data_IF_775271111445
#
_entry.id   IF_775271111445
#
_cell.length_a   1.000
_cell.length_b   1.000
_cell.length_c   1.000
_cell.angle_alpha   90.00
_cell.angle_beta   90.00
_cell.angle_gamma   90.00
#
_symmetry.space_group_name_H-M   'P 1'
#
loop_
_entity.id
_entity.type
_entity.pdbx_description
1 polymer ?
#
# COMPACT_ATOMS: atom_id res chain seq x y z
N UNK A 1 0.18 60.10 3.18
CA UNK A 1 0.06 58.76 3.90
C UNK A 1 -1.16 58.37 3.74
N UNK A 2 -1.02 56.87 3.41
CA UNK A 2 -2.72 55.75 3.38
C UNK A 2 -2.26 54.60 3.69
N UNK A 3 -2.41 54.25 5.24
CA UNK A 3 -2.21 52.93 5.65
C UNK A 3 -3.54 51.80 5.18
N UNK A 4 -2.88 51.18 4.45
CA UNK A 4 -3.82 49.81 4.09
C UNK A 4 -3.18 49.02 5.06
N UNK A 5 -4.22 48.95 6.23
CA UNK A 5 -4.19 47.78 7.17
C UNK A 5 -5.41 46.50 6.97
N UNK A 6 -4.31 45.38 6.26
CA UNK A 6 -5.10 44.17 6.61
C UNK A 6 -5.92 43.68 8.01
N UNK A 7 -7.37 43.51 7.55
CA UNK A 7 -7.92 42.90 8.94
C UNK A 7 -8.65 41.55 8.52
N UNK A 8 -7.59 40.57 9.15
CA UNK A 8 -8.05 38.99 9.50
C UNK A 8 -8.96 38.58 10.05
N UNK A 9 -10.48 38.77 9.93
CA UNK A 9 -11.77 37.47 10.71
C UNK A 9 -12.22 36.43 9.83
N UNK A 10 -11.67 35.44 10.06
CA UNK A 10 -12.35 34.17 10.01
C UNK A 10 -13.46 34.62 10.62
N UNK A 11 -14.51 34.37 9.77
CA UNK A 11 -15.98 33.26 10.15
C UNK A 11 -16.83 33.42 8.98
N UNK A 12 -16.70 32.91 7.70
CA UNK A 12 -17.65 32.22 6.85
C UNK A 12 -18.44 31.20 7.26
N UNK A 13 -20.07 31.35 7.40
CA UNK A 13 -20.84 30.47 7.90
C UNK A 13 -21.21 29.68 6.59
N UNK A 14 -21.16 28.45 6.89
CA UNK A 14 -22.11 27.69 5.97
C UNK A 14 -23.57 27.65 5.83
N UNK A 15 -23.67 28.84 4.67
CA UNK A 15 -25.33 28.19 4.15
C UNK A 15 -25.22 27.48 3.15
N UNK A 16 -25.45 26.07 3.46
CA UNK A 16 -26.03 25.21 2.33
C UNK A 16 -27.48 25.73 1.64
N UNK A 17 -27.06 26.22 0.29
CA UNK A 17 -28.80 26.39 -0.86
C UNK A 17 -28.63 25.33 -1.72
N UNK A 18 -29.81 24.66 -1.60
CA UNK A 18 -30.28 23.54 -2.29
C UNK A 18 -30.61 23.70 -3.69
N UNK A 19 -29.84 24.56 -4.58
CA UNK A 19 -30.13 24.66 -6.28
C UNK A 19 -28.75 24.72 -6.97
N UNK A 20 -29.15 24.08 -7.69
CA UNK A 20 -27.78 23.60 -8.65
C UNK A 20 -27.63 24.30 -9.63
N UNK A 21 -26.89 25.44 -9.97
CA UNK A 21 -26.14 26.30 -10.57
C UNK A 21 -24.73 26.87 -10.21
N UNK A 22 -23.97 26.13 -11.44
CA UNK A 22 -22.36 26.05 -11.18
C UNK A 22 -22.03 27.13 -10.14
N UNK A 23 -21.45 26.79 -9.04
CA UNK A 23 -20.55 27.35 -7.85
C UNK A 23 -19.14 27.63 -8.63
N UNK A 24 -18.82 28.99 -9.27
CA UNK A 24 -18.15 29.91 -9.93
C UNK A 24 -17.40 30.50 -8.06
N UNK A 25 -16.38 29.90 -7.74
CA UNK A 25 -16.15 30.76 -6.74
C UNK A 25 -14.98 31.94 -6.87
N UNK A 26 -15.93 33.12 -6.00
CA UNK A 26 -14.97 34.49 -6.05
C UNK A 26 -14.15 34.58 -5.46
N UNK A 27 -13.35 33.56 -4.34
CA UNK A 27 -12.44 34.43 -3.85
C UNK A 27 -11.39 33.18 -4.93
N UNK A 28 -9.87 33.55 -4.53
CA UNK A 28 -8.66 32.71 -5.54
C UNK A 28 -8.32 31.49 -5.25
N UNK A 29 -7.37 31.07 -5.89
CA UNK A 29 -6.67 29.48 -5.42
C UNK A 29 -6.93 29.29 -3.78
N UNK A 30 -7.05 28.23 -3.51
CA UNK A 30 -7.25 27.48 -2.25
C UNK A 30 -6.17 26.61 -2.71
N UNK A 31 -5.84 26.52 -0.75
CA UNK A 31 -4.43 25.39 -0.93
C UNK A 31 -5.03 24.51 -0.51
N UNK A 32 -3.75 23.75 -1.55
CA UNK A 32 -4.45 22.06 -1.74
C UNK A 32 -4.62 21.25 -0.37
N UNK A 33 -5.87 20.51 -0.22
CA UNK A 33 -6.49 19.75 0.96
C UNK A 33 -6.98 18.11 0.43
N UNK A 34 -6.43 17.45 0.65
CA UNK A 34 -7.13 15.68 0.78
C UNK A 34 -8.31 15.48 1.76
N UNK A 35 -7.94 16.45 3.04
CA UNK A 35 -8.67 16.06 4.20
C UNK A 35 -10.18 16.50 3.49
N UNK A 36 -11.45 15.50 3.97
CA UNK A 36 -12.73 15.63 3.52
C UNK A 36 -12.86 14.65 2.21
N UNK A 37 -12.42 14.27 1.52
CA UNK A 37 -12.76 13.77 0.34
C UNK A 37 -13.25 12.63 0.95
N UNK A 38 -14.42 11.55 1.21
CA UNK A 38 -14.87 10.34 1.24
C UNK A 38 -16.09 9.80 -0.09
N UNK A 39 -15.46 8.68 -0.59
CA UNK A 39 -16.51 8.05 -1.28
C UNK A 39 -16.45 6.36 -1.13
N UNK A 40 -17.82 6.04 -2.09
CA UNK A 40 -18.16 4.82 -1.58
C UNK A 40 -18.41 4.23 -3.22
N UNK A 41 -17.84 3.31 -3.04
CA UNK A 41 -17.56 2.77 -4.82
C UNK A 41 -19.11 1.22 -4.66
N UNK A 42 -19.80 1.18 -5.58
CA UNK A 42 -20.67 0.76 -5.62
C UNK A 42 -20.80 -0.61 -5.86
N UNK A 43 -19.84 -1.31 -6.19
CA UNK A 43 -19.56 -3.14 -5.36
C UNK A 43 -18.15 -2.85 -4.04
N UNK A 44 -18.33 -3.57 -3.50
CA UNK A 44 -16.98 -3.86 -2.60
C UNK A 44 -15.51 -4.27 -3.39
N UNK A 45 -15.03 -3.32 -2.86
CA UNK A 45 -13.78 -3.22 -3.57
C UNK A 45 -12.32 -3.65 -2.53
N UNK A 46 -11.22 -4.63 -3.26
CA UNK A 46 -10.42 -5.05 -2.64
C UNK A 46 -9.56 -3.97 -2.71
N UNK A 47 -8.07 -4.23 -2.35
CA UNK A 47 -6.99 -3.30 -2.00
C UNK A 47 -6.41 -3.14 -3.69
N UNK A 48 -6.31 -4.74 -4.07
CA UNK A 48 -5.71 -4.93 -5.63
C UNK A 48 -5.97 -4.56 -6.39
N UNK A 49 -7.87 -4.36 -6.56
CA UNK A 49 -8.65 -4.03 -7.51
C UNK A 49 -8.39 -2.40 -7.13
N UNK A 50 -8.57 -2.16 -6.25
CA UNK A 50 -8.38 -0.89 -6.16
C UNK A 50 -6.90 0.16 -6.74
N UNK A 51 -6.04 -0.78 -6.44
CA UNK A 51 -4.88 -0.44 -7.18
C UNK A 51 -4.61 -0.64 -8.71
N UNK A 52 -5.20 -1.03 -9.21
CA UNK A 52 -5.10 -1.91 -10.28
C UNK A 52 -6.00 -0.45 -11.02
N UNK A 53 -7.12 -0.27 -10.89
CA UNK A 53 -8.16 0.62 -11.13
C UNK A 53 -7.46 2.19 -11.20
N UNK A 54 -6.10 2.46 -10.20
CA UNK A 54 -6.01 3.77 -9.65
C UNK A 54 -4.85 3.78 -11.24
N UNK A 55 -4.62 2.48 -11.51
CA UNK A 55 -3.13 2.64 -12.12
C UNK A 55 -3.15 2.40 -13.48
N UNK A 56 -4.37 2.50 -14.24
CA UNK A 56 -5.36 2.52 -15.44
C UNK A 56 -5.84 3.40 -15.55
N UNK A 57 -6.35 4.13 -14.79
CA UNK A 57 -6.55 5.86 -14.93
C UNK A 57 -5.11 6.55 -15.01
N UNK A 58 -4.00 6.42 -14.45
CA UNK A 58 -3.23 7.20 -14.73
C UNK A 58 -2.15 7.04 -15.57
N UNK A 59 -2.47 5.74 -16.64
CA UNK A 59 -1.92 5.74 -17.78
C UNK A 59 -2.71 6.18 -18.89
N UNK A 60 -3.71 5.82 -18.57
CA UNK A 60 -5.09 6.60 -19.84
C UNK A 60 -5.17 8.20 -19.81
N UNK A 61 -5.40 8.87 -18.31
CA UNK A 61 -5.58 10.02 -18.50
C UNK A 61 -4.89 11.44 -19.42
N UNK A 62 -3.84 10.61 -19.76
CA UNK A 62 -2.75 11.48 -20.52
C UNK A 62 -3.02 11.84 -21.99
N UNK A 63 -3.74 10.30 -22.15
CA UNK A 63 -3.94 10.20 -23.71
C UNK A 63 -5.25 11.20 -24.24
N UNK A 64 -6.14 11.26 -23.14
CA UNK A 64 -7.42 11.53 -23.27
C UNK A 64 -7.23 13.16 -23.02
N UNK A 65 -6.67 13.87 -22.41
CA UNK A 65 -6.71 15.53 -21.88
C UNK A 65 -5.24 15.85 -21.62
N UNK A 66 -5.15 17.08 -21.51
CA UNK A 66 -4.52 17.97 -21.44
C UNK A 66 -2.69 17.67 -21.84
N UNK A 67 -1.83 18.17 -21.03
CA UNK A 67 -0.21 17.74 -20.91
C UNK A 67 -0.05 16.81 -19.84
N UNK A 68 0.54 15.86 -20.57
CA UNK A 68 1.41 14.77 -19.57
C UNK A 68 2.23 15.33 -18.33
N UNK A 69 2.70 16.16 -18.60
CA UNK A 69 4.02 16.90 -17.60
C UNK A 69 2.84 17.40 -16.60
N UNK A 70 1.72 17.65 -17.06
CA UNK A 70 0.37 18.22 -15.57
C UNK A 70 0.31 16.96 -15.12
N UNK A 71 -0.06 15.90 -15.95
CA UNK A 71 -0.94 14.77 -15.03
C UNK A 71 0.58 13.87 -14.55
N UNK A 72 1.68 13.94 -14.91
CA UNK A 72 2.70 13.40 -13.76
C UNK A 72 2.73 14.57 -12.81
N UNK A 73 2.68 15.74 -12.61
CA UNK A 73 2.68 16.53 -11.44
C UNK A 73 1.60 16.03 -10.58
N UNK A 74 0.41 16.14 -11.11
CA UNK A 74 -0.95 15.99 -10.40
C UNK A 74 -0.80 14.19 -9.21
N UNK A 75 0.13 13.62 -10.36
CA UNK A 75 0.55 11.80 -9.96
C UNK A 75 1.26 12.00 -8.98
N UNK A 76 2.04 12.80 -8.80
CA UNK A 76 3.25 12.74 -7.57
C UNK A 76 2.82 13.75 -6.75
N UNK A 77 1.74 14.53 -6.84
CA UNK A 77 1.27 15.38 -5.78
C UNK A 77 0.36 15.05 -4.73
N UNK A 78 -0.35 13.85 -5.74
CA UNK A 78 -1.21 12.75 -5.63
C UNK A 78 -0.67 11.69 -4.21
N UNK A 79 0.39 11.26 -4.83
CA UNK A 79 0.84 10.40 -4.32
C UNK A 79 1.71 10.52 -3.11
N UNK A 80 2.33 11.95 -2.81
CA UNK A 80 2.99 12.50 -1.94
C UNK A 80 1.99 12.64 -0.50
N UNK A 81 2.29 12.00 0.54
CA UNK A 81 1.68 12.32 2.20
C UNK A 81 1.49 13.54 2.37
N UNK A 82 2.81 14.64 2.23
CA UNK A 82 2.35 15.99 3.14
C UNK A 82 1.80 16.80 1.81
N UNK A 83 1.16 17.27 2.67
CA UNK A 83 -0.07 18.88 2.05
C UNK A 83 0.99 19.90 1.07
N UNK A 84 1.87 19.51 2.45
CA UNK A 84 2.43 21.24 1.68
C UNK A 84 3.71 20.71 0.76
N UNK A 85 4.00 19.53 0.17
CA UNK A 85 4.83 19.42 -0.36
C UNK A 85 4.24 19.29 -1.79
N UNK A 86 3.20 18.43 -1.27
CA UNK A 86 1.82 18.14 -2.75
C UNK A 86 1.27 19.75 -3.35
N UNK A 87 1.34 20.83 -2.38
CA UNK A 87 0.88 22.30 -2.93
C UNK A 87 2.19 22.56 -3.61
N UNK A 88 3.07 22.37 -3.28
CA UNK A 88 4.66 23.06 -3.99
C UNK A 88 5.01 22.46 -5.17
N UNK A 89 4.51 21.32 -5.59
CA UNK A 89 4.23 20.50 -6.46
C UNK A 89 3.48 21.18 -7.68
N UNK A 90 2.21 21.05 -7.05
CA UNK A 90 1.27 21.97 -7.65
C UNK A 90 1.24 23.53 -8.05
N UNK A 91 1.93 24.22 -7.24
CA UNK A 91 2.67 25.33 -7.22
C UNK A 91 3.92 25.54 -8.41
N UNK A 92 4.47 24.43 -8.54
CA UNK A 92 5.69 24.42 -9.30
C UNK A 92 5.13 24.22 -10.60
N UNK A 93 3.92 23.71 -11.18
CA UNK A 93 3.08 23.32 -12.23
C UNK A 93 2.55 24.82 -12.29
N UNK A 94 2.39 25.37 -11.81
CA UNK A 94 1.05 26.82 -12.11
C UNK A 94 -0.30 26.12 -11.85
N UNK A 95 -0.85 25.19 -11.16
CA UNK A 95 -2.02 24.55 -11.15
C UNK A 95 -2.84 25.01 -10.19
N UNK A 96 -3.82 25.33 -10.78
CA UNK A 96 -4.84 26.10 -10.03
C UNK A 96 -5.76 25.37 -9.49
N UNK A 97 -6.43 25.39 -8.50
CA UNK A 97 -7.52 25.01 -7.50
C UNK A 97 -8.46 25.72 -6.99
N UNK A 98 -9.51 26.09 -7.50
CA UNK A 98 -10.39 26.77 -6.88
C UNK A 98 -11.17 26.32 -5.47
N UNK A 99 -11.50 25.29 -6.03
CA UNK A 99 -12.49 24.48 -4.94
C UNK A 99 -11.12 23.94 -3.79
N UNK A 100 -10.22 23.80 -4.19
CA UNK A 100 -9.08 23.13 -2.61
C UNK A 100 -8.84 21.94 -2.57
N UNK A 101 -10.06 21.11 -4.02
CA UNK A 101 -9.93 19.86 -3.39
C UNK A 101 -9.79 19.60 -5.33
N UNK A 102 -9.14 18.15 -5.06
CA UNK A 102 -8.86 17.76 -6.97
C UNK A 102 -9.90 16.83 -7.78
N UNK A 103 -10.98 16.61 -6.77
CA UNK A 103 -12.06 16.42 -7.47
C UNK A 103 -13.01 17.46 -7.89
N UNK A 104 -13.19 18.56 -7.80
CA UNK A 104 -14.11 19.37 -8.42
C UNK A 104 -13.05 19.79 -9.90
N UNK A 105 -12.47 19.33 -9.99
CA UNK A 105 -11.36 19.56 -11.52
C UNK A 105 -10.31 20.81 -10.64
N UNK A 106 -9.02 20.79 -11.11
CA UNK A 106 -8.04 21.78 -11.11
C UNK A 106 -7.55 22.41 -12.63
N UNK A 107 -6.94 23.54 -12.88
CA UNK A 107 -6.57 24.41 -13.66
C UNK A 107 -5.58 24.26 -14.07
N UNK A 108 -5.28 24.73 -15.57
CA UNK A 108 -3.41 24.52 -15.77
C UNK A 108 -3.65 26.24 -16.13
N UNK A 109 -2.33 26.51 -16.58
CA UNK A 109 -2.09 28.52 -16.83
C UNK A 109 -2.55 28.54 -18.29
N UNK A 110 -3.03 27.22 -19.15
CA UNK A 110 -3.63 27.27 -20.22
C UNK A 110 -5.06 27.34 -20.05
N UNK A 111 -5.71 27.25 -19.08
CA UNK A 111 -7.03 26.65 -18.60
C UNK A 111 -7.45 25.65 -19.07
N UNK A 112 -6.46 24.81 -19.36
CA UNK A 112 -7.06 23.37 -19.38
C UNK A 112 -7.60 22.90 -18.13
N UNK A 113 -8.97 21.88 -18.33
CA UNK A 113 -9.67 21.52 -16.52
C UNK A 113 -9.29 19.85 -16.80
N UNK A 114 -8.36 19.42 -15.26
CA UNK A 114 -8.12 18.44 -15.29
C UNK A 114 -8.97 18.08 -13.70
N UNK A 115 -9.84 17.24 -13.97
CA UNK A 115 -10.52 16.32 -13.29
C UNK A 115 -9.89 14.90 -12.70
N UNK A 116 -9.91 14.71 -11.69
CA UNK A 116 -9.23 13.55 -10.68
C UNK A 116 -10.24 12.98 -9.94
N UNK A 117 -10.94 11.70 -10.55
CA UNK A 117 -11.48 10.31 -9.78
C UNK A 117 -11.18 10.61 -8.03
N UNK A 118 -11.64 10.77 -6.70
CA UNK A 118 -12.01 10.52 -5.75
C UNK A 118 -11.53 8.92 -5.11
N UNK A 119 -11.53 8.15 -6.23
CA UNK A 119 -10.31 6.73 -5.99
C UNK A 119 -9.25 6.83 -5.94
N UNK A 120 -9.03 7.89 -7.24
CA UNK A 120 -6.98 8.25 -6.87
C UNK A 120 -6.73 8.62 -5.91
N UNK A 121 -7.83 9.45 -4.76
CA UNK A 121 -7.36 10.53 -3.47
C UNK A 121 -7.34 9.59 -2.39
N UNK A 122 -8.45 8.84 -2.67
CA UNK A 122 -8.58 8.36 -0.67
C UNK A 122 -9.40 6.73 -1.10
N UNK A 123 -8.87 6.11 -0.06
CA UNK A 123 -9.33 4.87 -0.24
C UNK A 123 -11.05 4.84 0.09
N UNK A 124 -11.89 3.86 -0.53
CA UNK A 124 -13.20 4.25 -0.52
C UNK A 124 -13.70 3.04 1.27
N UNK A 125 -15.24 3.80 1.41
CA UNK A 125 -15.18 3.13 3.28
C UNK A 125 -15.72 1.81 2.82
N UNK A 126 -16.28 1.25 1.60
CA UNK A 126 -16.25 -0.13 1.51
C UNK A 126 -15.01 -0.47 1.01
N UNK A 127 -13.93 -0.80 1.60
CA UNK A 127 -12.21 -1.53 1.42
C UNK A 127 -12.88 -2.68 1.34
N UNK A 128 -12.63 -4.16 1.09
CA UNK A 128 -12.13 -4.95 1.65
C UNK A 128 -10.47 -5.60 1.57
N UNK A 129 -10.13 -5.83 3.02
CA UNK A 129 -9.14 -6.13 3.17
C UNK A 129 -8.49 -7.79 2.43
N UNK A 130 -7.77 -8.05 1.97
CA UNK A 130 -7.66 -9.72 1.48
C UNK A 130 -6.50 -10.33 2.37
N UNK A 131 -6.94 -9.61 3.50
CA UNK A 131 -5.91 -11.00 4.17
C UNK A 131 -6.05 -12.47 4.17
N UNK A 132 -7.04 -12.88 3.67
CA UNK A 132 -7.29 -14.43 3.30
C UNK A 132 -7.54 -14.68 1.55
N UNK A 133 -6.82 -15.10 1.12
CA UNK A 133 -6.80 -15.74 -0.15
C UNK A 133 -5.64 -15.78 -0.73
N UNK A 134 -4.64 -16.44 -0.71
CA UNK A 134 -3.66 -17.44 -1.59
C UNK A 134 -4.13 -17.87 -3.10
N UNK A 135 -4.01 -17.46 -3.65
CA UNK A 135 -3.64 -18.45 -4.99
C UNK A 135 -3.59 -17.29 -6.90
N UNK A 136 -2.02 -17.65 -6.80
CA UNK A 136 -1.78 -17.67 -8.34
C UNK A 136 -1.97 -16.63 -9.20
N UNK A 137 -0.21 -16.37 -9.31
CA UNK A 137 0.13 -15.87 -11.23
C UNK A 137 -0.25 -14.67 -11.20
N UNK A 138 1.28 -13.67 -11.59
CA UNK A 138 1.53 -13.85 -12.56
C UNK A 138 3.08 -13.49 -12.57
N UNK A 139 4.10 -14.16 -13.05
CA UNK A 139 5.62 -13.78 -12.98
C UNK A 139 5.30 -12.79 -14.48
N UNK A 140 5.98 -12.11 -13.86
CA UNK A 140 7.09 -10.56 -14.44
C UNK A 140 7.64 -9.70 -13.84
N UNK A 141 9.18 -10.29 -13.94
CA UNK A 141 10.36 -9.76 -14.08
C UNK A 141 10.83 -8.49 -12.85
N UNK A 142 11.06 -8.61 -12.24
CA UNK A 142 11.32 -7.24 -11.28
C UNK A 142 13.06 -7.94 -11.18
N UNK A 143 14.22 -6.48 -11.26
CA UNK A 143 15.48 -6.71 -11.10
C UNK A 143 15.70 -6.85 -9.83
N UNK A 144 16.68 -7.68 -9.30
CA UNK A 144 17.62 -7.97 -7.57
C UNK A 144 18.34 -6.58 -7.14
N UNK A 145 17.49 -5.46 -6.89
CA UNK A 145 17.95 -4.22 -6.16
C UNK A 145 17.04 -3.59 -5.39
N UNK A 146 16.57 -4.62 -4.50
CA UNK A 146 15.64 -3.52 -3.00
C UNK A 146 15.15 -4.73 -2.22
N UNK A 147 15.94 -5.84 -2.28
CA UNK A 147 16.15 -6.86 -1.24
C UNK A 147 17.14 -6.39 0.67
N UNK A 148 17.24 -4.98 0.16
CA UNK A 148 17.97 -4.35 1.20
C UNK A 148 17.36 -3.49 2.31
N UNK A 149 15.94 -3.42 2.26
CA UNK A 149 15.25 -2.43 3.63
C UNK A 149 14.79 -2.94 4.08
N UNK A 150 14.41 -4.35 4.70
CA UNK A 150 13.25 -5.58 5.56
C UNK A 150 14.10 -6.09 5.88
N UNK A 151 15.31 -6.07 6.55
CA UNK A 151 16.56 -6.84 6.90
C UNK A 151 16.95 -6.81 8.51
N UNK A 152 16.44 -5.76 9.54
CA UNK A 152 16.18 -5.48 10.85
C UNK A 152 15.72 -6.25 11.39
N UNK A 153 14.93 -7.37 11.81
CA UNK A 153 14.27 -8.07 12.34
C UNK A 153 14.27 -10.01 12.00
N UNK A 154 15.44 -10.09 11.88
CA UNK A 154 15.86 -11.96 12.13
C UNK A 154 15.79 -12.31 13.15
N UNK A 155 15.18 -13.17 13.36
CA UNK A 155 15.40 -13.91 14.42
C UNK A 155 16.24 -15.28 13.99
N UNK A 156 16.90 -15.77 14.82
CA UNK A 156 17.61 -16.81 14.43
C UNK A 156 16.51 -18.06 15.57
N UNK A 157 16.04 -18.95 14.76
CA UNK A 157 15.46 -20.60 15.09
C UNK A 157 16.16 -21.84 15.19
N UNK A 158 16.42 -22.12 15.75
CA UNK A 158 17.06 -23.32 16.22
C UNK A 158 15.66 -24.60 15.65
N UNK A 159 16.34 -25.71 14.81
CA UNK A 159 15.30 -26.27 14.30
C UNK A 159 15.76 -27.79 14.33
N UNK A 160 15.53 -28.50 15.11
CA UNK A 160 16.02 -29.93 15.63
C UNK A 160 15.62 -31.24 14.67
N UNK A 161 16.45 -31.55 13.87
CA UNK A 161 15.80 -32.97 12.78
C UNK A 161 16.10 -34.38 13.59
N UNK A 162 14.85 -34.68 13.02
CA UNK A 162 14.64 -36.09 13.55
C UNK A 162 15.49 -37.26 12.77
N UNK A 163 16.32 -36.75 11.47
CA UNK A 163 17.34 -38.02 10.98
C UNK A 163 18.44 -38.11 11.10
N UNK A 164 19.12 -36.63 11.71
CA UNK A 164 20.39 -36.66 11.62
C UNK A 164 20.47 -36.63 13.58
N UNK A 165 19.84 -36.10 14.36
CA UNK A 165 19.33 -35.31 15.58
C UNK A 165 20.52 -34.18 15.94
N UNK A 166 20.82 -33.54 14.53
CA UNK A 166 21.25 -32.38 14.92
C UNK A 166 20.64 -31.06 14.81
N UNK A 167 21.26 -30.16 14.82
CA UNK A 167 20.39 -28.69 15.75
C UNK A 167 21.11 -27.73 14.24
N UNK A 168 19.68 -27.29 13.23
CA UNK A 168 20.29 -26.29 12.49
C UNK A 168 19.79 -25.30 12.46
N UNK A 169 20.08 -23.92 12.52
CA UNK A 169 19.70 -22.24 12.53
C UNK A 169 19.18 -21.83 11.42
N UNK A 170 17.80 -21.65 11.35
CA UNK A 170 17.76 -20.57 10.25
C UNK A 170 16.95 -19.45 10.74
N UNK A 171 17.34 -18.25 9.91
CA UNK A 171 16.88 -16.90 10.25
C UNK A 171 15.45 -17.00 9.52
N UNK A 172 14.64 -16.83 10.69
CA UNK A 172 13.18 -16.46 9.77
C UNK A 172 12.74 -14.36 10.64
N UNK A 173 11.88 -14.11 9.82
CA UNK A 173 11.25 -12.85 10.05
C UNK A 173 10.03 -13.56 10.52
N UNK A 174 9.75 -13.22 12.18
CA UNK A 174 8.61 -13.35 12.73
C UNK A 174 7.19 -13.04 12.22
N UNK A 175 7.29 -11.82 11.35
CA UNK A 175 6.02 -11.00 11.45
C UNK A 175 5.87 -11.52 10.01
N UNK A 176 6.60 -12.17 9.47
CA UNK A 176 6.03 -12.19 7.65
C UNK A 176 6.24 -13.55 7.52
N UNK A 177 6.97 -14.50 8.04
CA UNK A 177 7.32 -15.69 7.57
C UNK A 177 6.02 -16.80 8.25
N UNK A 178 5.44 -17.95 7.78
CA UNK A 178 5.00 -19.42 7.81
C UNK A 178 5.63 -20.16 8.08
N UNK A 179 5.03 -21.27 8.31
CA UNK A 179 5.54 -22.76 8.77
C UNK A 179 5.82 -22.81 7.22
N UNK A 180 5.41 -22.82 6.02
CA UNK A 180 5.85 -23.38 5.46
C UNK A 180 6.94 -22.81 4.37
N UNK A 181 7.00 -21.33 4.34
CA UNK A 181 8.26 -20.56 4.40
C UNK A 181 9.55 -20.82 5.36
N UNK A 182 9.28 -22.09 6.21
CA UNK A 182 10.65 -22.03 7.09
C UNK A 182 10.53 -23.61 6.49
N UNK A 183 9.47 -24.63 6.13
CA UNK A 183 9.59 -25.74 5.35
C UNK A 183 10.54 -26.01 4.42
N UNK A 184 10.08 -24.38 3.31
CA UNK A 184 11.12 -24.68 2.25
C UNK A 184 12.71 -23.95 2.55
N UNK A 185 12.21 -23.07 3.54
CA UNK A 185 14.06 -22.93 4.01
C UNK A 185 14.73 -24.14 4.42
N UNK A 186 14.50 -25.01 5.57
CA UNK A 186 14.65 -25.89 5.74
C UNK A 186 15.15 -26.92 4.72
N UNK A 187 14.44 -27.13 3.44
CA UNK A 187 14.57 -28.59 2.53
C UNK A 187 15.82 -27.96 1.57
N UNK A 188 15.87 -26.47 1.53
CA UNK A 188 17.09 -25.53 0.87
C UNK A 188 18.13 -26.07 1.24
N UNK A 189 18.33 -26.19 2.71
CA UNK A 189 19.70 -25.97 3.81
C UNK A 189 20.39 -27.58 3.72
N UNK A 190 18.88 -28.09 3.43
CA UNK A 190 19.65 -30.05 3.49
C UNK A 190 19.80 -30.15 2.14
N UNK A 191 18.99 -29.39 1.39
CA UNK A 191 19.52 -30.21 -0.36
C UNK A 191 18.06 -31.13 -0.33
N UNK A 192 17.12 -31.22 0.25
CA UNK A 192 15.67 -31.59 0.07
C UNK A 192 14.87 -31.67 -0.68
N UNK A 193 14.14 -32.83 -1.72
CA UNK A 193 13.36 -32.54 -2.58
C UNK A 193 11.97 -32.57 -1.48
N UNK A 194 11.10 -31.41 -1.89
CA UNK A 194 9.62 -31.10 -1.35
C UNK A 194 8.74 -31.79 -1.94
N UNK A 195 9.25 -32.74 -2.95
CA UNK A 195 8.18 -33.62 -3.37
C UNK A 195 8.79 -35.04 -3.42
N UNK A 196 9.72 -35.33 -2.38
CA UNK A 196 10.15 -36.27 -2.14
C UNK A 196 9.84 -36.89 -0.44
N UNK A 197 10.47 -35.67 0.35
CA UNK A 197 10.07 -35.32 1.70
C UNK A 197 9.03 -34.94 2.05
N UNK A 198 8.43 -35.27 3.29
CA UNK A 198 7.72 -34.74 4.09
C UNK A 198 8.19 -34.29 5.04
N UNK A 199 8.13 -32.61 5.59
CA UNK A 199 8.58 -32.25 6.65
C UNK A 199 7.46 -31.63 7.45
N UNK A 200 7.56 -32.24 8.83
CA UNK A 200 6.43 -31.66 9.38
C UNK A 200 6.91 -31.20 10.94
N UNK A 201 6.73 -29.85 11.32
CA UNK A 201 6.99 -28.99 12.88
C UNK A 201 6.25 -29.55 14.18
N UNK A 202 6.86 -29.45 14.90
CA UNK A 202 6.42 -30.14 16.10
C UNK A 202 7.10 -28.73 17.08
N UNK A 203 5.95 -27.94 17.82
CA UNK A 203 6.50 -27.37 19.07
C UNK A 203 5.94 -27.65 20.46
N UNK A 204 6.18 -28.14 21.55
CA UNK A 204 5.92 -28.00 22.97
C UNK A 204 4.56 -29.30 22.34
N UNK A 205 5.15 -30.26 21.58
CA UNK A 205 3.97 -31.49 21.75
C UNK A 205 3.54 -31.52 20.58
N UNK A 206 2.69 -30.16 20.05
CA UNK A 206 1.59 -29.68 19.05
C UNK A 206 2.28 -30.09 17.50
N UNK A 207 1.21 -30.24 16.55
CA UNK A 207 1.76 -29.84 15.42
C UNK A 207 1.70 -29.19 14.62
N UNK A 208 2.65 -28.34 14.15
CA UNK A 208 2.08 -27.03 13.59
C UNK A 208 1.80 -26.96 11.91
N UNK A 209 0.35 -26.48 11.83
CA UNK A 209 -0.04 -26.20 10.67
C UNK A 209 0.84 -25.27 9.66
N UNK A 210 0.95 -25.48 8.41
CA UNK A 210 1.78 -24.89 7.23
C UNK A 210 1.62 -23.42 7.26
N UNK A 211 -0.26 -23.08 7.41
CA UNK A 211 -0.71 -21.80 7.34
C UNK A 211 -0.14 -20.95 8.89
N UNK A 212 0.22 -21.91 9.81
CA UNK A 212 0.54 -20.75 11.20
C UNK A 212 1.85 -19.85 10.72
N UNK A 213 1.70 -18.74 11.48
CA UNK A 213 2.82 -17.77 10.93
C UNK A 213 3.68 -17.68 12.68
N UNK A 214 4.79 -18.07 12.37
CA UNK A 214 6.35 -17.84 13.66
C UNK A 214 6.06 -17.16 14.84
N UNK A 215 5.40 -15.62 14.48
CA UNK A 215 4.60 -15.03 15.82
C UNK A 215 3.37 -15.82 16.54
N UNK A 216 2.74 -16.46 16.03
CA UNK A 216 1.75 -17.27 16.96
C UNK A 216 2.06 -18.58 17.70
N UNK A 217 3.39 -18.94 17.34
CA UNK A 217 4.35 -20.26 17.86
C UNK A 217 4.84 -19.39 19.02
N UNK A 218 5.30 -18.59 19.31
CA UNK A 218 5.59 -18.29 20.39
C UNK A 218 6.80 -18.44 20.79
N UNK A 219 7.76 -18.18 19.78
CA UNK A 219 9.59 -19.06 19.71
C UNK A 219 10.24 -18.03 20.08
N UNK A 220 10.56 -18.30 21.50
CA UNK A 220 11.33 -17.39 22.14
C UNK A 220 12.75 -18.08 22.10
N UNK A 221 13.81 -16.92 22.26
CA UNK A 221 15.20 -17.26 22.04
C UNK A 221 15.50 -18.74 22.74
N UNK A 222 16.14 -20.05 22.41
CA UNK A 222 16.73 -20.66 22.93
C UNK A 222 15.78 -22.10 23.17
N UNK A 223 14.41 -21.48 22.54
CA UNK A 223 13.50 -22.70 21.96
C UNK A 223 13.60 -23.43 20.47
N UNK A 224 13.79 -25.04 21.23
CA UNK A 224 13.86 -25.89 19.67
C UNK A 224 12.90 -26.40 19.14
N UNK A 225 12.72 -25.45 17.80
CA UNK A 225 11.51 -26.52 17.14
C UNK A 225 12.08 -27.94 16.57
N UNK A 226 11.07 -29.01 16.69
CA UNK A 226 11.43 -29.99 16.71
C UNK A 226 10.96 -30.68 14.95
N UNK A 227 11.64 -30.73 14.22
CA UNK A 227 11.08 -31.07 12.41
C UNK A 227 11.46 -33.26 12.53
N UNK A 228 9.90 -33.47 12.28
CA UNK A 228 10.18 -35.18 11.41
C UNK A 228 10.27 -34.85 9.53
N UNK A 229 10.91 -35.29 9.62
CA UNK A 229 11.75 -35.81 8.11
C UNK A 229 10.97 -37.25 7.63
N UNK A 230 9.92 -37.35 6.65
CA UNK A 230 10.10 -39.02 6.08
C UNK A 230 9.59 -38.60 4.79
N UNK A 231 10.23 -39.72 4.14
CA UNK A 231 10.01 -40.20 2.88
C UNK A 231 8.50 -40.49 2.63
N UNK A 232 8.42 -39.53 1.12
CA UNK A 232 6.99 -40.31 0.73
C UNK A 232 7.13 -41.51 0.24
N UNK A 233 6.24 -42.74 0.31
CA UNK A 233 6.31 -43.79 -0.25
C UNK A 233 5.94 -44.26 -1.57
#
# INVERSE_FOLDING_TARGET
MGCCSSRTTDEDSFEHDENSEIYVPRGGNRPFSKKGVTWTSETPITIRQLKKKRDAFWETAPSYEGYKVIWDALRHACESNDTEYAQLILNAAKITIPTGNLVDGCYDELGNRYAIPAYCLVDPTNLIRDDEESSELDDETIPDLLLEQSTTNLLPIVIRLSNSAEDVQINVNPKIDTIDSLKLKLCENQRLDPKKFLVRFFFLGSLLDGKTKVVDVKLDQGQVLQALISEIP
#
